data_IF_921150962265
#
_entry.id   IF_921150962265
#
_cell.length_a   1.000
_cell.length_b   1.000
_cell.length_c   1.000
_cell.angle_alpha   90.00
_cell.angle_beta   90.00
_cell.angle_gamma   90.00
#
_symmetry.space_group_name_H-M   'P 1'
#
loop_
_entity.id
_entity.type
_entity.pdbx_description
1 polymer ?
#
# COMPACT_ATOMS: atom_id res chain seq x y z
N UNK A 1 8.80 -10.10 12.10
CA UNK A 1 8.35 -9.13 11.77
C UNK A 1 6.55 -8.50 12.49
N UNK A 2 6.65 -7.53 13.16
CA UNK A 2 4.99 -7.26 13.33
C UNK A 2 4.26 -6.19 12.63
N UNK A 3 5.01 -5.05 12.50
CA UNK A 3 3.99 -4.09 11.55
C UNK A 3 5.31 -3.29 10.67
N UNK A 4 4.61 -3.01 9.55
CA UNK A 4 5.62 -2.52 8.44
C UNK A 4 4.73 -0.76 8.57
N UNK A 5 5.91 0.09 8.31
CA UNK A 5 5.72 1.59 7.54
C UNK A 5 5.29 0.99 5.93
N UNK A 6 4.73 2.13 5.21
CA UNK A 6 4.94 1.84 3.89
C UNK A 6 4.74 3.47 3.83
N UNK A 7 5.43 3.84 3.10
CA UNK A 7 5.35 5.17 2.22
C UNK A 7 5.17 5.02 0.50
N UNK A 8 4.08 5.84 0.02
CA UNK A 8 4.18 5.63 -1.42
C UNK A 8 3.30 7.67 -1.65
N UNK A 9 3.68 7.64 -3.38
CA UNK A 9 3.23 9.09 -3.66
C UNK A 9 1.36 9.41 -3.38
N UNK A 10 0.97 10.33 -2.75
CA UNK A 10 -0.38 10.79 -2.70
C UNK A 10 -0.66 10.83 -4.43
N UNK A 11 -0.15 10.56 -5.52
CA UNK A 11 -0.89 10.05 -6.46
C UNK A 11 -1.09 9.05 -7.02
N UNK A 12 -1.49 8.80 -7.70
CA UNK A 12 -1.69 6.91 -8.73
C UNK A 12 -0.52 6.76 -9.12
N UNK A 13 -0.06 7.97 -9.82
CA UNK A 13 1.59 7.86 -11.19
C UNK A 13 0.75 7.90 -12.51
N UNK A 14 1.41 7.46 -13.60
CA UNK A 14 0.80 7.20 -14.78
C UNK A 14 0.56 5.95 -15.35
N UNK A 15 1.07 5.30 -14.40
CA UNK A 15 0.89 3.39 -15.12
C UNK A 15 0.06 2.88 -13.96
N UNK A 16 -1.32 2.12 -14.48
CA UNK A 16 -2.20 1.45 -13.47
C UNK A 16 -1.19 0.25 -12.83
N UNK A 17 -0.69 -0.10 -13.36
CA UNK A 17 0.85 -1.38 -12.54
C UNK A 17 1.13 -0.57 -11.20
N UNK A 18 1.05 0.44 -10.83
CA UNK A 18 1.26 1.08 -9.16
C UNK A 18 0.07 0.97 -8.87
N UNK A 19 -0.55 1.14 -8.83
CA UNK A 19 -1.82 0.45 -7.94
C UNK A 19 -1.65 -0.66 -7.75
N UNK A 20 -1.95 -1.86 -9.12
CA UNK A 20 -1.83 -3.20 -8.64
C UNK A 20 -0.71 -3.27 -7.94
N UNK A 21 0.49 -3.42 -7.44
CA UNK A 21 1.60 -3.37 -7.15
C UNK A 21 1.29 -2.95 -5.61
N UNK A 22 0.36 -1.96 -5.04
CA UNK A 22 -0.06 -1.48 -4.56
C UNK A 22 -1.13 -2.21 -3.79
N UNK A 23 -1.88 -2.99 -4.25
CA UNK A 23 -2.82 -3.64 -3.69
C UNK A 23 -2.05 -5.57 -3.49
N UNK A 24 -1.17 -5.69 -4.03
CA UNK A 24 -0.27 -6.66 -4.34
C UNK A 24 0.18 -7.12 -2.62
N UNK A 25 1.24 -5.85 -2.59
CA UNK A 25 1.76 -5.39 -1.55
C UNK A 25 0.87 -5.31 -0.36
N UNK A 26 -0.20 -4.94 -0.30
CA UNK A 26 -1.33 -4.85 0.94
C UNK A 26 -1.71 -6.63 1.15
N UNK A 27 -2.06 -6.88 -0.05
CA UNK A 27 -2.91 -8.79 0.28
C UNK A 27 -1.34 -9.34 0.89
N UNK A 28 -0.27 -9.15 0.59
CA UNK A 28 0.72 -10.46 0.77
C UNK A 28 1.07 -10.28 1.93
N UNK A 29 0.86 -8.68 2.63
CA UNK A 29 0.82 -8.29 3.95
C UNK A 29 -0.42 -8.85 5.05
N UNK A 30 -1.51 -9.14 4.47
CA UNK A 30 -2.23 -9.34 5.31
C UNK A 30 -2.12 -11.22 5.62
N UNK A 31 -1.66 -11.58 4.31
CA UNK A 31 -1.39 -13.06 4.04
C UNK A 31 -0.40 -13.81 5.44
N UNK A 32 0.63 -12.49 5.26
CA UNK A 32 1.74 -13.09 6.14
C UNK A 32 1.12 -12.27 7.89
N UNK A 33 0.23 -12.27 7.96
CA UNK A 33 -0.20 -11.24 9.39
C UNK A 33 0.68 -10.25 9.56
N UNK A 34 1.27 -9.24 8.97
CA UNK A 34 1.97 -8.38 9.06
C UNK A 34 0.92 -6.94 9.12
N UNK A 35 0.87 -6.25 9.93
CA UNK A 35 0.12 -4.83 9.96
C UNK A 35 0.74 -3.81 9.99
N UNK A 36 -0.09 -3.14 8.69
CA UNK A 36 0.20 -2.33 7.69
C UNK A 36 0.27 -0.71 8.38
N UNK A 37 1.21 0.10 8.75
CA UNK A 37 1.39 1.24 9.16
C UNK A 37 1.41 2.23 7.88
N UNK A 38 0.69 2.91 7.63
CA UNK A 38 0.49 4.42 7.02
C UNK A 38 0.23 5.28 6.87
N UNK A 39 0.43 6.93 6.49
CA UNK A 39 -0.07 8.23 6.73
C UNK A 39 -1.46 8.13 6.69
N UNK A 40 -2.24 7.54 6.86
CA UNK A 40 -3.86 7.31 6.99
C UNK A 40 -4.63 8.18 5.46
N UNK A 41 -3.94 8.25 4.47
CA UNK A 41 -4.45 9.07 3.57
C UNK A 41 -5.13 8.20 2.65
N UNK A 42 -6.84 8.39 2.22
CA UNK A 42 -7.44 7.03 1.47
C UNK A 42 -7.32 7.99 -0.06
N UNK A 43 -6.10 8.66 -0.71
CA UNK A 43 -5.91 8.83 -2.06
C UNK A 43 -4.64 8.79 -2.22
N UNK A 44 -4.65 8.37 -3.69
CA UNK A 44 -4.00 7.61 -4.47
C UNK A 44 -3.27 6.20 -4.44
N UNK A 45 -2.10 5.48 -3.94
CA UNK A 45 -1.15 4.36 -3.81
C UNK A 45 -1.75 4.14 -2.51
N UNK A 46 -1.88 5.25 -1.59
CA UNK A 46 -2.12 4.65 -0.14
C UNK A 46 -3.70 3.66 0.28
N UNK A 47 -4.98 4.34 -0.87
CA UNK A 47 -5.97 3.88 -1.00
C UNK A 47 -6.64 2.86 -1.87
N UNK A 48 -5.08 2.66 -2.23
CA UNK A 48 -5.65 1.30 -3.29
C UNK A 48 -6.21 0.16 -2.99
#
# INVERSE_FOLDING_TARGET
>A
MKRICVFCGASVGRSPRFAEMARELGAELARRGVELVYGGGNIGLMGA
#
